data_IF_465922287304
#
_entry.id   IF_465922287304
#
_cell.length_a   1.000
_cell.length_b   1.000
_cell.length_c   1.000
_cell.angle_alpha   90.00
_cell.angle_beta   90.00
_cell.angle_gamma   90.00
#
_symmetry.space_group_name_H-M   'P 1'
#
loop_
_entity.id
_entity.type
_entity.pdbx_description
1 polymer ?
#
# COMPACT_ATOMS: atom_id res chain seq x y z
N UNK A 1 50.43 -36.49 24.74
CA UNK A 1 49.28 -34.95 23.62
C UNK A 1 48.41 -34.83 24.93
N UNK A 2 48.25 -33.46 25.17
CA UNK A 2 47.69 -32.87 26.92
C UNK A 2 46.72 -31.86 26.05
N UNK A 3 45.50 -32.24 27.03
CA UNK A 3 44.44 -31.50 26.38
C UNK A 3 44.06 -29.86 26.59
N UNK A 4 43.40 -29.46 26.09
CA UNK A 4 42.66 -27.72 25.94
C UNK A 4 41.88 -27.69 27.53
N UNK A 5 42.54 -27.49 28.84
CA UNK A 5 41.44 -27.17 29.93
C UNK A 5 43.35 -26.56 30.57
N UNK A 6 43.66 -25.76 30.79
CA UNK A 6 44.34 -24.93 31.39
C UNK A 6 44.93 -23.60 31.44
N UNK A 7 44.14 -22.10 30.50
CA UNK A 7 44.75 -20.88 31.23
C UNK A 7 43.36 -20.37 31.45
N UNK A 8 44.15 -19.90 32.76
CA UNK A 8 42.97 -19.46 33.49
C UNK A 8 43.63 -18.86 35.14
N UNK A 9 44.95 -18.48 35.27
CA UNK A 9 45.02 -17.51 36.23
C UNK A 9 46.60 -16.86 36.27
N UNK A 10 46.57 -15.52 36.69
CA UNK A 10 47.90 -14.30 36.68
C UNK A 10 48.45 -13.62 35.50
N UNK A 11 48.21 -12.45 35.43
CA UNK A 11 47.81 -11.38 36.57
C UNK A 11 48.54 -10.32 35.55
N UNK A 12 48.21 -8.69 35.82
CA UNK A 12 48.45 -7.99 36.72
C UNK A 12 47.95 -6.46 36.49
N UNK A 13 47.31 -5.97 37.60
CA UNK A 13 46.60 -5.11 37.52
C UNK A 13 47.33 -3.22 36.44
N UNK A 14 46.51 -2.58 35.97
CA UNK A 14 46.79 -1.10 35.97
C UNK A 14 45.32 -0.20 36.09
N UNK A 15 45.56 0.65 36.92
CA UNK A 15 44.77 1.42 36.99
C UNK A 15 44.80 2.49 36.55
N UNK A 16 43.71 2.30 35.60
CA UNK A 16 43.06 3.72 34.74
C UNK A 16 41.85 4.29 34.93
N UNK A 17 41.79 5.26 35.85
CA UNK A 17 40.28 5.73 36.35
C UNK A 17 40.00 6.68 35.05
N UNK A 18 39.01 5.82 34.62
CA UNK A 18 37.73 6.88 33.48
C UNK A 18 36.65 7.70 34.20
N UNK A 19 36.74 8.77 34.66
CA UNK A 19 35.83 10.10 34.74
C UNK A 19 34.58 9.48 34.17
N UNK A 20 33.76 9.00 35.06
CA UNK A 20 32.71 8.45 34.75
C UNK A 20 31.79 9.90 34.83
N UNK A 21 31.68 10.65 33.69
CA UNK A 21 30.59 11.79 33.24
C UNK A 21 29.53 11.04 33.56
N UNK A 22 28.39 11.86 34.38
CA UNK A 22 26.91 11.15 34.29
C UNK A 22 26.36 12.14 33.25
N UNK A 23 26.07 10.54 32.01
CA UNK A 23 25.03 11.09 31.35
C UNK A 23 23.90 11.29 32.17
N UNK A 24 23.20 12.27 32.24
CA UNK A 24 21.93 12.59 32.38
C UNK A 24 20.56 12.27 31.25
N UNK A 25 20.37 10.83 31.26
CA UNK A 25 19.21 10.59 30.60
C UNK A 25 18.49 11.79 30.72
N UNK A 26 18.30 12.58 29.36
CA UNK A 26 17.20 13.29 29.67
C UNK A 26 15.91 12.40 29.22
N UNK A 27 15.06 12.43 30.55
CA UNK A 27 13.84 11.75 30.27
C UNK A 27 13.31 12.93 29.66
N UNK A 28 13.09 12.37 28.21
CA UNK A 28 11.49 12.82 27.45
C UNK A 28 10.69 12.66 28.11
N UNK A 29 10.18 13.61 29.22
CA UNK A 29 8.87 13.57 29.73
C UNK A 29 8.05 13.72 28.19
N UNK A 30 7.09 11.85 28.33
CA UNK A 30 6.20 11.54 27.37
C UNK A 30 4.67 12.92 28.51
N UNK A 31 4.67 14.16 27.91
CA UNK A 31 4.06 14.58 27.67
C UNK A 31 2.80 14.27 26.79
N UNK A 32 1.90 13.28 27.23
CA UNK A 32 0.75 12.89 26.41
C UNK A 32 -0.32 14.38 26.61
N UNK A 33 0.61 15.16 25.50
CA UNK A 33 -0.78 16.00 25.35
C UNK A 33 -1.99 15.75 25.10
N UNK A 34 -2.99 15.80 25.51
CA UNK A 34 -4.18 15.63 25.92
C UNK A 34 -4.60 15.70 23.84
N UNK A 35 -5.31 14.85 23.30
CA UNK A 35 -5.74 15.48 21.99
C UNK A 35 -6.43 16.33 22.30
N UNK A 36 -6.27 16.94 20.71
CA UNK A 36 -7.11 18.05 20.42
C UNK A 36 -8.76 17.79 20.80
N UNK A 37 -9.68 18.52 21.00
CA UNK A 37 -11.26 18.51 21.48
C UNK A 37 -11.90 17.85 20.15
N UNK A 38 -11.54 18.50 18.67
CA UNK A 38 -11.57 17.73 17.30
C UNK A 38 -11.25 16.55 17.19
N UNK A 39 -11.12 15.90 17.94
CA UNK A 39 -9.99 15.05 17.44
C UNK A 39 -10.35 13.81 18.69
N UNK A 40 -10.74 14.36 20.02
CA UNK A 40 -10.87 13.35 20.92
C UNK A 40 -12.23 13.01 21.00
N UNK A 41 -13.16 13.49 20.27
CA UNK A 41 -14.70 13.51 20.16
C UNK A 41 -15.10 12.72 18.81
N UNK A 42 -14.13 12.29 18.04
CA UNK A 42 -14.32 11.53 17.06
C UNK A 42 -14.96 10.20 17.79
N UNK A 43 -15.85 9.66 16.93
CA UNK A 43 -16.26 7.97 17.27
C UNK A 43 -15.98 6.85 16.61
N UNK A 44 -15.39 6.10 16.85
CA UNK A 44 -15.26 5.30 15.71
C UNK A 44 -16.07 4.85 14.74
N UNK A 45 -15.98 4.42 13.58
CA UNK A 45 -16.35 4.28 12.43
C UNK A 45 -16.38 2.54 11.74
N UNK A 46 -15.45 1.36 12.62
CA UNK A 46 -14.93 0.80 12.81
C UNK A 46 -16.29 -0.47 12.20
N UNK A 47 -17.37 -0.57 12.70
CA UNK A 47 -18.39 -1.49 12.52
C UNK A 47 -19.54 -0.61 11.31
N UNK A 48 -19.09 0.02 10.70
CA UNK A 48 -19.63 0.18 8.98
C UNK A 48 -18.65 -1.10 8.01
N UNK A 49 -17.32 -1.47 8.67
CA UNK A 49 -16.96 -2.00 7.60
C UNK A 49 -17.30 -3.12 7.26
N UNK A 50 -17.44 -3.88 5.94
CA UNK A 50 -18.28 -4.98 5.72
C UNK A 50 -17.14 -5.72 4.87
N UNK A 51 -16.39 -6.71 5.81
CA UNK A 51 -14.98 -7.69 4.66
C UNK A 51 -15.55 -8.62 3.57
N UNK A 52 -14.74 -8.37 2.62
CA UNK A 52 -15.40 -8.96 1.44
C UNK A 52 -15.11 -10.94 1.97
N UNK A 53 -16.14 -11.23 1.09
CA UNK A 53 -16.15 -12.87 1.83
C UNK A 53 -15.53 -13.56 1.21
N UNK A 54 -15.54 -14.83 1.52
CA UNK A 54 -14.45 -15.90 1.08
C UNK A 54 -15.24 -16.28 -0.81
N UNK A 55 -16.67 -15.91 -0.78
CA UNK A 55 -17.64 -16.28 -1.89
C UNK A 55 -17.60 -15.75 -3.05
N UNK A 56 -17.15 -14.26 -2.62
CA UNK A 56 -16.65 -12.75 -3.68
C UNK A 56 -14.97 -13.21 -4.15
N UNK A 57 -14.68 -13.94 -3.06
CA UNK A 57 -13.20 -14.08 -3.56
C UNK A 57 -13.34 -15.42 -4.62
N UNK A 58 -13.83 -16.30 -4.32
CA UNK A 58 -14.07 -17.37 -5.34
C UNK A 58 -14.36 -16.49 -6.73
N UNK A 59 -15.67 -15.83 -6.47
CA UNK A 59 -16.16 -15.17 -7.82
C UNK A 59 -14.79 -14.57 -8.64
N UNK A 60 -14.14 -13.65 -8.10
CA UNK A 60 -12.84 -13.39 -8.35
C UNK A 60 -11.85 -13.72 -9.27
N UNK A 61 -11.87 -15.09 -8.38
CA UNK A 61 -10.73 -16.18 -9.08
C UNK A 61 -12.06 -16.30 -10.74
N UNK A 62 -12.86 -16.91 -10.67
CA UNK A 62 -13.64 -17.41 -11.71
C UNK A 62 -13.36 -15.83 -12.84
N UNK A 63 -13.50 -14.73 -12.34
CA UNK A 63 -13.59 -13.91 -13.40
C UNK A 63 -11.75 -13.94 -14.31
N UNK A 64 -10.55 -14.23 -12.97
CA UNK A 64 -9.53 -14.41 -13.75
C UNK A 64 -9.35 -15.53 -14.28
N UNK A 65 -10.46 -16.60 -14.23
CA UNK A 65 -10.42 -17.87 -15.11
C UNK A 65 -10.14 -17.58 -16.53
N UNK A 66 -11.64 -16.80 -16.23
CA UNK A 66 -12.09 -16.59 -17.66
C UNK A 66 -11.22 -15.35 -18.68
N UNK A 67 -10.49 -14.84 -18.12
CA UNK A 67 -9.59 -13.73 -18.36
C UNK A 67 -8.14 -14.24 -19.04
N UNK A 68 -7.73 -15.38 -18.47
CA UNK A 68 -6.70 -16.26 -18.49
C UNK A 68 -7.08 -16.90 -19.66
N UNK A 69 -8.06 -16.89 -19.95
CA UNK A 69 -8.68 -17.97 -21.70
C UNK A 69 -8.33 -17.01 -22.17
N UNK A 70 -8.97 -15.88 -22.21
CA UNK A 70 -8.89 -15.18 -23.47
C UNK A 70 -7.87 -14.19 -23.82
N UNK A 71 -6.69 -14.24 -22.88
CA UNK A 71 -5.34 -13.90 -23.04
C UNK A 71 -4.32 -15.19 -23.29
N UNK A 72 -4.96 -16.63 -23.68
CA UNK A 72 -3.81 -17.67 -23.42
C UNK A 72 -2.65 -17.45 -22.00
N UNK A 73 -2.98 -17.60 -21.21
CA UNK A 73 -2.55 -17.74 -20.24
C UNK A 73 -2.92 -19.42 -19.04
N UNK A 74 -1.98 -20.30 -19.35
CA UNK A 74 -2.53 -21.46 -18.64
C UNK A 74 -2.69 -21.43 -17.07
N UNK A 75 -2.19 -20.49 -16.49
CA UNK A 75 -1.75 -20.13 -15.14
C UNK A 75 -1.46 -18.55 -14.93
N UNK A 76 -2.03 -18.10 -13.80
CA UNK A 76 -1.28 -17.19 -12.77
C UNK A 76 -0.27 -17.39 -11.94
N UNK A 77 0.66 -16.73 -11.28
CA UNK A 77 1.50 -16.44 -10.38
C UNK A 77 1.48 -15.56 -9.32
N UNK A 78 1.14 -15.01 -8.24
CA UNK A 78 0.44 -13.97 -7.39
C UNK A 78 1.66 -14.56 -5.91
N UNK A 79 2.48 -13.33 -5.84
CA UNK A 79 3.17 -13.51 -4.58
C UNK A 79 2.71 -12.58 -3.25
N UNK A 80 3.97 -11.50 -2.87
CA UNK A 80 2.88 -10.50 -1.62
C UNK A 80 1.87 -9.69 -2.37
N UNK A 81 1.01 -8.94 -1.51
CA UNK A 81 0.62 -7.72 -1.81
C UNK A 81 -0.77 -7.63 -2.09
N UNK A 82 -1.12 -6.60 -3.10
CA UNK A 82 -2.71 -6.61 -3.70
C UNK A 82 -3.06 -7.71 -4.20
N UNK A 83 -2.56 -8.16 -4.96
CA UNK A 83 -3.43 -9.07 -5.56
C UNK A 83 -3.82 -10.32 -5.27
N UNK A 84 -2.76 -10.63 -4.02
CA UNK A 84 -2.95 -12.17 -3.11
C UNK A 84 -3.74 -11.90 -2.95
N UNK A 85 -3.75 -10.30 -1.61
CA UNK A 85 -4.84 -10.28 -0.96
C UNK A 85 -6.44 -10.00 -1.74
N UNK A 86 -6.40 -9.78 -2.59
CA UNK A 86 -7.53 -9.43 -3.81
C UNK A 86 -7.97 -11.11 -4.14
N UNK A 87 -7.50 -12.20 -4.50
CA UNK A 87 -7.72 -13.13 -4.94
C UNK A 87 -7.99 -14.21 -3.82
N UNK A 88 -7.68 -14.34 -2.49
CA UNK A 88 -7.42 -15.46 -1.56
C UNK A 88 -7.71 -14.83 -0.12
N UNK A 89 -7.60 -13.23 -0.03
CA UNK A 89 -7.25 -12.69 1.21
C UNK A 89 -6.59 -12.77 2.08
N UNK A 90 -5.37 -13.36 1.26
CA UNK A 90 -4.24 -13.48 2.29
C UNK A 90 -3.24 -12.42 2.30
N UNK A 91 -2.59 -12.01 3.55
CA UNK A 91 -1.98 -10.85 3.86
C UNK A 91 -0.59 -11.44 4.04
N UNK A 92 0.14 -11.80 2.89
CA UNK A 92 1.90 -11.83 3.03
C UNK A 92 2.37 -10.86 3.31
N UNK A 93 3.22 -10.44 4.37
CA UNK A 93 4.67 -9.91 4.05
C UNK A 93 5.63 -10.20 3.41
N UNK A 94 5.84 -9.80 2.12
CA UNK A 94 7.02 -9.30 1.61
C UNK A 94 8.59 -9.76 2.19
N UNK A 95 9.26 -10.57 1.79
CA UNK A 95 10.84 -10.71 1.66
C UNK A 95 11.53 -11.78 0.75
N UNK A 96 12.89 -11.72 1.15
CA UNK A 96 13.30 -12.66 0.28
C UNK A 96 13.29 -14.13 0.46
N UNK A 97 12.11 -14.34 0.76
CA UNK A 97 11.46 -15.69 0.94
C UNK A 97 10.67 -15.74 0.09
N UNK A 98 10.45 -16.77 -0.83
CA UNK A 98 9.01 -17.14 -1.67
C UNK A 98 8.07 -17.51 -1.05
N UNK A 99 6.85 -16.89 -0.78
CA UNK A 99 5.72 -17.15 -1.00
C UNK A 99 4.45 -16.80 -2.47
N UNK A 100 4.15 -17.97 -2.91
CA UNK A 100 3.84 -17.68 -3.79
C UNK A 100 2.04 -18.73 -4.15
N UNK A 101 0.86 -18.11 -4.32
CA UNK A 101 -0.26 -18.60 -4.82
C UNK A 101 -0.34 -18.68 -6.21
N UNK A 102 -0.51 -19.88 -7.02
CA UNK A 102 -0.67 -20.11 -8.12
C UNK A 102 -1.91 -20.45 -8.36
N UNK A 103 -2.88 -19.59 -9.79
CA UNK A 103 -3.85 -20.07 -9.89
C UNK A 103 -3.85 -20.37 -11.36
N UNK A 104 -4.21 -21.61 -11.34
CA UNK A 104 -4.09 -22.29 -13.01
C UNK A 104 -5.56 -22.33 -13.69
N UNK A 105 -5.60 -21.67 -15.17
CA UNK A 105 -6.54 -21.51 -15.95
C UNK A 105 -7.75 -22.37 -15.49
N UNK A 106 -7.49 -24.05 -15.12
CA UNK A 106 -8.77 -25.21 -14.91
C UNK A 106 -7.76 -25.94 -13.46
N UNK A 107 -8.75 -26.41 -12.56
CA UNK A 107 -8.53 -27.16 -11.89
C UNK A 107 -7.66 -25.94 -10.24
N UNK A 108 -7.12 -26.95 -9.05
CA UNK A 108 -7.20 -26.16 -7.75
C UNK A 108 -5.56 -25.40 -7.69
N UNK A 109 -5.96 -24.37 -7.12
CA UNK A 109 -5.07 -23.59 -6.24
C UNK A 109 -3.48 -24.29 -5.85
N UNK A 110 -2.50 -23.58 -6.05
CA UNK A 110 -1.68 -24.58 -5.25
C UNK A 110 -0.40 -23.23 -4.67
N UNK A 111 0.03 -23.47 -3.35
CA UNK A 111 0.66 -22.24 -3.02
C UNK A 111 1.99 -23.15 -2.91
N UNK A 112 3.35 -22.60 -2.22
CA UNK A 112 4.71 -22.39 -2.67
C UNK A 112 4.83 -21.34 -1.31
N UNK A 113 5.35 -22.23 0.02
CA UNK A 113 5.67 -21.56 1.36
C UNK A 113 7.13 -22.04 1.83
N UNK A 114 8.07 -21.30 2.58
CA UNK A 114 9.08 -21.58 3.55
C UNK A 114 8.66 -22.87 4.48
N UNK A 115 9.30 -23.72 4.63
CA UNK A 115 8.27 -24.85 5.55
C UNK A 115 8.26 -24.32 6.64
N UNK A 116 9.22 -23.57 7.69
CA UNK A 116 9.00 -23.21 9.05
C UNK A 116 7.80 -22.27 9.17
N UNK A 117 7.16 -21.53 7.94
CA UNK A 117 6.19 -20.93 7.90
C UNK A 117 4.75 -21.63 7.67
N UNK A 118 4.60 -22.50 7.25
CA UNK A 118 3.92 -23.98 7.06
C UNK A 118 2.27 -23.58 7.62
N UNK A 119 2.52 -23.51 9.14
CA UNK A 119 1.43 -23.57 10.17
C UNK A 119 0.99 -22.02 9.70
N UNK A 120 1.81 -20.26 9.56
CA UNK A 120 0.92 -19.45 9.61
C UNK A 120 0.48 -19.63 7.87
N UNK A 121 0.92 -20.34 6.99
CA UNK A 121 0.15 -19.99 5.87
C UNK A 121 -0.68 -20.93 5.51
N UNK A 122 -1.45 -22.43 6.32
CA UNK A 122 -2.35 -23.17 6.10
C UNK A 122 -3.63 -22.01 6.94
N UNK A 123 -3.22 -21.28 7.97
CA UNK A 123 -3.93 -20.51 8.74
C UNK A 123 -4.65 -19.29 8.25
N UNK A 124 -3.72 -18.83 6.82
CA UNK A 124 -4.08 -17.75 6.26
C UNK A 124 -4.98 -18.48 4.82
N UNK A 125 -4.70 -19.52 4.11
CA UNK A 125 -5.32 -20.22 3.50
C UNK A 125 -6.49 -20.81 3.95
N UNK A 126 -6.58 -21.37 5.15
CA UNK A 126 -7.75 -21.69 5.54
C UNK A 126 -9.34 -20.81 5.20
N UNK A 127 -8.89 -19.43 4.89
CA UNK A 127 -10.05 -18.20 4.47
C UNK A 127 -9.79 -17.97 3.49
N UNK A 128 -9.35 -18.95 2.21
CA UNK A 128 -9.08 -18.46 1.08
C UNK A 128 -10.12 -19.47 0.09
N UNK A 129 -10.74 -19.06 -1.21
CA UNK A 129 -11.57 -19.68 -1.90
C UNK A 129 -10.88 -21.03 -1.70
N UNK A 130 -11.49 -22.42 -2.16
CA UNK A 130 -10.84 -23.67 -2.32
C UNK A 130 -9.81 -24.17 -1.69
N UNK A 131 -10.12 -23.96 -0.20
CA UNK A 131 -9.01 -24.05 0.80
C UNK A 131 -9.02 -25.72 0.99
N UNK A 132 -9.97 -26.25 0.97
CA UNK A 132 -10.29 -27.86 1.32
C UNK A 132 -9.76 -28.77 0.47
N UNK A 133 -8.93 -28.25 -0.69
CA UNK A 133 -8.29 -28.55 -1.96
C UNK A 133 -6.93 -28.34 -2.22
N UNK A 134 -6.53 -26.89 -1.21
CA UNK A 134 -5.15 -26.37 -0.99
C UNK A 134 -3.85 -27.69 -1.09
N UNK A 135 -3.36 -27.08 -2.22
CA UNK A 135 -2.16 -28.21 -2.56
C UNK A 135 -0.93 -27.07 -1.84
N UNK A 136 -0.37 -27.35 -0.88
CA UNK A 136 0.67 -26.45 -0.03
C UNK A 136 2.05 -27.04 -0.08
N UNK A 137 2.95 -26.77 -1.19
CA UNK A 137 4.22 -27.26 -1.28
C UNK A 137 5.12 -26.38 -0.45
N UNK A 138 5.59 -27.10 0.18
CA UNK A 138 6.77 -26.54 1.42
C UNK A 138 8.08 -26.38 0.41
N UNK A 139 8.91 -25.84 0.78
CA UNK A 139 10.49 -25.63 1.06
C UNK A 139 11.61 -25.40 2.09
N UNK A 140 12.46 -26.16 2.39
CA UNK A 140 13.53 -26.30 3.29
C UNK A 140 14.25 -24.63 2.53
N UNK A 141 15.03 -24.36 4.03
CA UNK A 141 15.82 -22.67 3.33
C UNK A 141 16.68 -23.21 2.56
N UNK A 142 17.58 -24.57 2.85
CA UNK A 142 18.57 -25.20 1.49
C UNK A 142 17.81 -25.49 0.26
N UNK A 143 16.62 -25.86 0.29
CA UNK A 143 15.90 -26.19 -1.07
C UNK A 143 15.59 -24.89 -1.96
N UNK A 144 15.25 -25.48 -3.05
CA UNK A 144 14.85 -24.38 -4.32
C UNK A 144 13.06 -24.32 -4.34
N UNK A 145 12.93 -23.10 -3.88
CA UNK A 145 11.02 -22.56 -4.25
C UNK A 145 10.57 -22.73 -5.42
N UNK A 146 11.90 -22.13 -6.40
CA UNK A 146 11.24 -22.53 -7.17
C UNK A 146 10.95 -23.76 -8.14
N UNK A 147 11.75 -24.67 -7.67
CA UNK A 147 11.62 -26.04 -8.10
C UNK A 147 10.58 -26.47 -7.43
N UNK A 148 9.80 -26.16 -6.49
CA UNK A 148 8.30 -25.79 -6.21
C UNK A 148 7.13 -25.78 -6.86
N UNK A 149 7.59 -24.70 -7.56
CA UNK A 149 6.95 -23.91 -8.49
C UNK A 149 6.43 -24.86 -9.95
N UNK A 150 7.78 -25.21 -10.26
CA UNK A 150 7.67 -26.16 -11.61
C UNK A 150 7.04 -27.51 -11.32
N UNK A 151 7.40 -28.04 -10.11
CA UNK A 151 6.89 -29.33 -9.67
C UNK A 151 5.38 -29.23 -10.00
N UNK A 152 4.68 -27.89 -9.10
CA UNK A 152 3.45 -28.00 -8.88
C UNK A 152 2.63 -27.78 -10.14
N UNK A 153 3.46 -27.16 -11.34
CA UNK A 153 2.76 -27.15 -12.65
C UNK A 153 2.99 -28.31 -13.52
N UNK A 154 3.93 -28.78 -13.06
CA UNK A 154 3.73 -29.54 -14.13
C UNK A 154 3.07 -30.69 -13.69
N UNK A 155 2.62 -31.14 -12.18
CA UNK A 155 1.37 -32.08 -11.73
C UNK A 155 0.45 -31.55 -12.49
N UNK A 156 0.14 -30.50 -12.94
CA UNK A 156 -0.88 -30.07 -13.14
C UNK A 156 -0.76 -30.17 -14.92
N UNK A 157 -0.09 -30.12 -15.09
CA UNK A 157 0.20 -30.71 -17.01
C UNK A 157 0.57 -29.55 -17.32
N UNK A 158 0.84 -28.48 -16.95
CA UNK A 158 1.58 -27.40 -17.68
C UNK A 158 2.90 -26.89 -17.63
N UNK A 159 3.42 -27.92 -17.61
CA UNK A 159 4.84 -28.01 -18.19
C UNK A 159 4.99 -27.12 -19.01
N UNK A 160 4.61 -27.12 -20.29
CA UNK A 160 4.92 -26.26 -21.75
C UNK A 160 4.22 -25.28 -21.70
N UNK A 161 2.82 -24.67 -20.58
CA UNK A 161 2.26 -23.72 -20.67
C UNK A 161 2.88 -22.15 -20.76
N UNK A 162 1.97 -21.22 -20.43
CA UNK A 162 2.08 -20.01 -20.43
C UNK A 162 1.86 -19.47 -18.90
N UNK A 163 2.70 -19.15 -18.29
CA UNK A 163 2.77 -18.70 -16.68
C UNK A 163 2.69 -16.82 -16.87
N UNK A 164 1.63 -16.67 -16.41
CA UNK A 164 1.48 -15.40 -16.21
C UNK A 164 2.08 -14.59 -14.73
N UNK A 165 3.12 -13.79 -14.87
CA UNK A 165 3.59 -13.57 -13.55
C UNK A 165 2.31 -11.98 -13.20
N UNK A 166 2.64 -11.86 -12.43
CA UNK A 166 1.93 -10.84 -11.61
C UNK A 166 2.67 -9.76 -11.44
N UNK A 167 1.93 -8.44 -11.83
CA UNK A 167 3.13 -7.66 -12.21
C UNK A 167 4.07 -6.76 -10.92
N UNK A 168 4.10 -6.89 -9.66
CA UNK A 168 4.75 -6.78 -8.41
C UNK A 168 5.69 -7.62 -8.45
N UNK A 169 5.34 -9.49 -8.95
CA UNK A 169 6.02 -10.27 -8.62
C UNK A 169 7.98 -9.89 -9.16
N UNK A 170 8.57 -9.49 -8.11
CA UNK A 170 10.12 -9.11 -7.51
C UNK A 170 10.88 -10.69 -9.24
N UNK A 171 11.78 -9.51 -9.57
CA UNK A 171 12.43 -10.39 -10.68
C UNK A 171 12.98 -11.58 -10.53
N UNK A 172 13.97 -10.94 -9.11
CA UNK A 172 14.77 -12.69 -8.73
C UNK A 172 13.38 -14.15 -9.05
N UNK A 173 12.35 -13.61 -7.94
CA UNK A 173 11.52 -14.61 -8.16
C UNK A 173 10.89 -15.40 -9.55
N UNK A 174 10.73 -14.09 -10.48
CA UNK A 174 9.97 -14.38 -11.85
C UNK A 174 11.34 -15.45 -12.71
N UNK A 175 12.96 -14.67 -12.44
CA UNK A 175 13.86 -15.26 -12.93
C UNK A 175 14.23 -16.76 -12.67
N UNK A 176 13.87 -16.88 -11.17
CA UNK A 176 14.43 -18.12 -10.63
C UNK A 176 13.21 -19.89 -11.16
N UNK A 177 11.73 -19.03 -11.55
CA UNK A 177 10.80 -19.97 -11.58
C UNK A 177 11.29 -20.10 -13.48
N UNK A 178 11.33 -19.26 -14.02
CA UNK A 178 12.14 -19.41 -15.67
C UNK A 178 12.96 -20.23 -15.64
N UNK A 179 14.15 -20.12 -15.01
CA UNK A 179 15.18 -20.87 -14.84
C UNK A 179 14.83 -22.62 -14.53
N UNK A 180 13.62 -23.00 -13.70
CA UNK A 180 13.59 -23.78 -12.84
C UNK A 180 12.15 -24.50 -13.90
N UNK A 181 11.97 -23.78 -14.72
CA UNK A 181 10.43 -23.95 -15.63
C UNK A 181 11.08 -23.75 -16.93
N UNK A 182 12.26 -24.25 -17.78
CA UNK A 182 12.53 -24.00 -19.01
C UNK A 182 11.76 -23.75 -20.37
N UNK A 183 10.72 -25.11 -19.98
CA UNK A 183 9.86 -25.07 -21.15
C UNK A 183 8.62 -24.16 -21.12
N UNK A 184 8.33 -23.36 -20.08
CA UNK A 184 7.42 -22.37 -19.81
C UNK A 184 7.38 -21.20 -20.26
N UNK A 185 6.56 -20.70 -21.14
CA UNK A 185 5.95 -19.23 -21.55
C UNK A 185 6.00 -18.27 -20.47
N UNK A 186 6.72 -17.28 -19.90
CA UNK A 186 6.60 -16.35 -18.95
C UNK A 186 6.01 -15.25 -19.60
N UNK A 187 5.06 -14.62 -18.93
CA UNK A 187 4.39 -13.39 -19.67
C UNK A 187 3.97 -12.78 -18.85
N UNK A 188 3.41 -11.21 -19.18
CA UNK A 188 2.58 -10.45 -17.82
C UNK A 188 0.84 -11.04 -18.01
N UNK A 189 0.92 -11.27 -16.39
CA UNK A 189 -0.66 -11.16 -15.84
C UNK A 189 -1.68 -10.28 -15.59
N UNK A 190 -1.10 -8.69 -15.96
CA UNK A 190 -1.49 -7.77 -16.18
C UNK A 190 -3.10 -7.90 -16.84
N UNK A 191 -3.12 -8.39 -18.00
CA UNK A 191 -4.57 -8.16 -18.57
C UNK A 191 -5.76 -8.87 -17.61
N UNK A 192 -4.97 -9.93 -16.77
CA UNK A 192 -6.10 -10.71 -15.80
C UNK A 192 -6.09 -9.70 -14.51
N UNK A 193 -4.90 -9.31 -13.70
CA UNK A 193 -5.13 -8.89 -12.38
C UNK A 193 -5.66 -7.50 -12.72
N UNK A 194 -5.37 -6.85 -13.55
CA UNK A 194 -5.89 -5.10 -13.84
C UNK A 194 -7.18 -5.48 -14.67
N UNK A 195 -7.37 -6.47 -15.56
CA UNK A 195 -8.46 -6.89 -15.56
C UNK A 195 -9.78 -7.16 -15.19
N UNK A 196 -9.28 -8.00 -14.18
CA UNK A 196 -9.84 -8.39 -12.59
C UNK A 196 -10.45 -7.01 -11.41
N UNK A 197 -9.20 -6.17 -11.48
CA UNK A 197 -9.38 -5.45 -10.00
C UNK A 197 -9.85 -3.72 -11.12
N UNK A 198 -9.61 -3.79 -12.05
CA UNK A 198 -10.05 -2.17 -12.85
C UNK A 198 -11.60 -1.54 -12.69
N UNK A 199 -12.44 -2.90 -13.08
CA UNK A 199 -13.67 -2.52 -12.61
C UNK A 199 -14.39 -3.36 -11.03
N UNK A 200 -14.43 -2.29 -10.50
CA UNK A 200 -14.65 -1.93 -8.91
C UNK A 200 -16.63 -3.02 -8.64
N UNK A 201 -16.58 -4.17 -7.91
CA UNK A 201 -17.94 -4.40 -7.40
C UNK A 201 -18.55 -3.39 -7.09
N UNK A 202 -20.19 -3.15 -6.92
CA UNK A 202 -20.31 -2.54 -5.44
C UNK A 202 -19.88 -2.41 -4.09
N UNK A 203 -19.84 -3.44 -3.74
CA UNK A 203 -19.44 -3.77 -2.25
C UNK A 203 -17.81 -3.21 -1.95
N UNK A 204 -17.41 -3.30 -3.25
CA UNK A 204 -15.77 -2.55 -3.58
C UNK A 204 -15.55 -1.30 -3.29
N UNK A 205 -16.75 -0.56 -4.07
CA UNK A 205 -17.31 0.96 -4.01
C UNK A 205 -17.51 1.62 -2.97
N UNK A 206 -18.24 0.74 -2.06
CA UNK A 206 -19.13 0.76 -0.21
C UNK A 206 -17.94 0.85 0.47
N UNK A 207 -16.79 -0.01 0.71
CA UNK A 207 -15.15 -0.06 1.20
C UNK A 207 -14.86 1.35 0.73
N UNK A 208 -14.24 1.53 -0.08
CA UNK A 208 -13.78 3.32 -1.08
C UNK A 208 -14.29 4.20 -0.35
N UNK A 209 -15.57 3.98 -0.58
CA UNK A 209 -16.59 5.26 0.07
C UNK A 209 -16.09 5.22 1.65
N UNK A 210 -16.27 4.34 2.01
CA UNK A 210 -15.96 4.31 3.35
C UNK A 210 -14.39 4.71 3.90
N UNK A 211 -13.73 4.15 3.13
CA UNK A 211 -12.39 4.90 3.62
C UNK A 211 -12.31 6.31 3.05
N UNK A 212 -13.27 6.94 1.90
CA UNK A 212 -12.84 8.26 1.61
C UNK A 212 -13.61 9.37 3.02
N UNK A 213 -14.69 8.93 3.49
CA UNK A 213 -15.75 9.36 4.22
C UNK A 213 -14.73 9.32 5.35
N UNK A 214 -14.24 8.59 6.30
CA UNK A 214 -13.62 8.79 7.06
C UNK A 214 -11.72 9.25 7.05
N UNK A 215 -11.05 9.30 5.98
CA UNK A 215 -9.99 10.48 5.22
C UNK A 215 -10.84 11.64 5.37
N UNK A 216 -12.03 12.06 4.97
CA UNK A 216 -12.56 13.23 5.00
C UNK A 216 -12.73 14.08 6.75
N UNK A 217 -13.10 13.27 7.47
CA UNK A 217 -13.93 13.31 8.67
C UNK A 217 -12.47 13.51 9.48
N UNK A 218 -11.49 12.66 9.27
CA UNK A 218 -10.15 12.67 9.83
C UNK A 218 -9.33 14.25 9.87
N UNK A 219 -9.21 14.45 8.23
CA UNK A 219 -9.27 15.70 8.00
C UNK A 219 -9.68 16.65 8.18
N UNK A 220 -10.62 17.07 8.36
CA UNK A 220 -11.69 17.92 9.24
C UNK A 220 -11.43 18.14 11.04
N UNK A 221 -11.00 17.09 11.34
CA UNK A 221 -10.56 17.09 12.62
C UNK A 221 -9.67 17.51 12.76
N UNK A 222 -8.31 17.18 12.20
CA UNK A 222 -7.21 17.92 12.24
C UNK A 222 -7.15 19.39 11.69
N UNK A 223 -7.93 19.45 10.50
CA UNK A 223 -8.35 21.20 10.02
C UNK A 223 -9.14 22.17 11.24
N UNK A 224 -9.62 21.85 12.33
CA UNK A 224 -10.00 22.00 13.86
C UNK A 224 -9.44 22.66 14.49
N UNK A 225 -8.32 21.60 14.81
CA UNK A 225 -7.14 21.35 15.68
C UNK A 225 -6.26 22.42 15.09
N UNK A 226 -5.67 22.48 14.07
CA UNK A 226 -5.06 23.30 13.35
C UNK A 226 -4.71 24.87 14.19
N UNK A 227 -3.50 25.03 14.29
CA UNK A 227 -3.12 26.30 15.07
C UNK A 227 -1.54 26.82 14.69
N UNK A 228 -1.43 28.60 14.35
CA UNK A 228 -0.47 28.97 14.20
C UNK A 228 0.99 28.55 14.69
N UNK A 229 2.08 28.23 14.32
CA UNK A 229 3.38 27.78 15.24
C UNK A 229 3.45 26.01 15.37
N UNK A 230 2.52 25.50 14.95
CA UNK A 230 2.56 23.98 14.77
C UNK A 230 3.48 23.40 13.51
N UNK A 231 4.27 22.59 13.89
CA UNK A 231 5.27 21.82 13.02
C UNK A 231 4.44 20.83 11.51
N UNK A 232 4.85 20.84 10.54
CA UNK A 232 4.77 20.10 9.71
C UNK A 232 4.33 18.50 10.56
N UNK A 233 5.28 17.68 10.80
CA UNK A 233 4.94 16.29 11.61
C UNK A 233 3.99 16.50 13.02
N UNK A 234 3.54 17.51 13.54
CA UNK A 234 2.22 18.13 14.58
C UNK A 234 1.07 17.60 13.84
N UNK A 235 1.31 18.26 12.67
CA UNK A 235 -0.16 18.32 11.69
C UNK A 235 -0.32 16.54 11.33
N UNK A 236 0.25 15.94 10.92
CA UNK A 236 0.25 14.81 10.41
C UNK A 236 -0.10 13.80 11.03
N UNK A 237 1.13 13.70 12.65
CA UNK A 237 0.65 13.42 14.26
C UNK A 237 -1.03 13.49 14.47
N UNK A 238 -1.68 14.58 14.03
CA UNK A 238 -2.99 14.73 14.07
C UNK A 238 -4.04 13.91 13.40
N UNK A 239 -3.60 13.88 11.67
CA UNK A 239 -4.27 13.36 11.08
C UNK A 239 -4.20 11.73 11.62
N UNK A 240 -3.06 11.09 11.94
CA UNK A 240 -3.18 9.84 12.22
C UNK A 240 -3.78 9.60 13.15
N UNK A 241 -3.73 10.56 14.61
CA UNK A 241 -4.84 10.15 15.23
C UNK A 241 -5.60 10.33 15.59
N UNK A 242 -6.53 11.29 14.81
CA UNK A 242 -7.41 11.00 14.15
C UNK A 242 -8.03 9.69 13.05
N UNK A 243 -7.44 9.25 12.43
CA UNK A 243 -7.99 8.09 11.87
C UNK A 243 -8.03 6.96 12.62
N UNK A 244 -7.48 6.79 13.87
CA UNK A 244 -7.26 6.00 15.00
C UNK A 244 -8.22 6.05 15.70
N UNK A 245 -8.95 7.11 16.01
CA UNK A 245 -10.22 7.43 16.88
C UNK A 245 -10.93 7.43 16.37
N UNK A 246 -11.23 7.09 14.94
CA UNK A 246 -12.26 6.31 13.50
C UNK A 246 -11.94 4.99 13.76
N UNK A 247 -11.31 4.28 14.64
CA UNK A 247 -11.07 3.16 14.17
C UNK A 247 -10.08 1.96 12.75
N UNK A 248 -9.41 3.06 12.28
CA UNK A 248 -8.52 2.59 10.91
C UNK A 248 -7.69 3.25 10.86
N UNK A 249 -6.31 2.60 10.28
CA UNK A 249 -5.22 3.28 9.87
C UNK A 249 -5.02 4.03 8.60
N UNK A 250 -4.39 5.86 8.96
CA UNK A 250 -4.56 5.97 7.64
C UNK A 250 -3.41 7.45 8.47
N UNK A 251 -2.80 8.46 7.42
CA UNK A 251 -1.73 9.27 7.42
C UNK A 251 -2.01 10.08 6.09
N UNK A 252 -1.30 11.70 6.22
CA UNK A 252 -1.03 12.41 5.25
C UNK A 252 0.09 13.08 5.33
N UNK A 253 0.75 13.23 3.99
CA UNK A 253 1.73 14.35 4.38
C UNK A 253 1.21 15.75 3.89
N UNK A 254 2.45 16.38 4.73
CA UNK A 254 1.69 18.09 4.97
C UNK A 254 2.63 18.62 4.08
N UNK A 255 2.46 19.57 3.76
CA UNK A 255 3.67 20.70 2.81
C UNK A 255 2.97 22.02 2.98
N UNK A 256 3.88 23.10 3.37
CA UNK A 256 3.70 24.10 4.30
C UNK A 256 4.09 25.21 3.40
N UNK A 257 3.55 26.35 3.12
CA UNK A 257 3.80 27.81 2.50
C UNK A 257 4.79 27.24 0.59
N UNK A 258 6.08 27.82 0.31
CA UNK A 258 6.59 27.88 -0.83
C UNK A 258 6.61 26.19 -0.90
N UNK A 259 6.97 24.82 0.21
CA UNK A 259 6.98 23.84 -0.12
C UNK A 259 5.50 22.83 -0.70
N UNK A 260 4.09 23.53 -0.77
CA UNK A 260 3.27 22.81 -1.59
C UNK A 260 3.52 23.41 -2.92
N UNK A 261 4.66 23.91 -3.53
CA UNK A 261 4.46 23.39 -4.94
C UNK A 261 5.52 22.59 -5.26
N UNK A 262 6.20 21.64 -4.28
CA UNK A 262 6.74 20.08 -4.67
C UNK A 262 5.95 19.16 -4.27
N UNK A 263 5.41 18.22 -5.28
CA UNK A 263 4.35 17.35 -5.40
C UNK A 263 4.58 16.23 -4.11
N UNK A 264 5.61 16.01 -4.08
CA UNK A 264 6.07 15.08 -2.94
C UNK A 264 6.81 15.34 -1.73
N UNK A 265 6.86 16.42 -1.76
CA UNK A 265 6.91 17.53 -0.69
C UNK A 265 8.64 17.92 -0.44
N UNK A 266 9.18 18.17 0.63
CA UNK A 266 10.56 18.33 0.93
C UNK A 266 10.67 18.23 2.29
N UNK A 267 12.13 17.48 2.76
CA UNK A 267 12.78 16.96 3.38
C UNK A 267 13.22 18.26 4.97
N UNK A 268 12.52 19.78 4.36
CA UNK A 268 13.09 20.61 5.03
C UNK A 268 12.20 21.21 6.43
N UNK A 269 12.51 21.24 7.32
CA UNK A 269 11.69 21.78 8.36
C UNK A 269 10.40 22.65 7.78
N UNK A 270 9.01 22.43 8.67
CA UNK A 270 8.41 23.54 8.01
C UNK A 270 7.52 23.86 9.77
N UNK A 271 7.13 25.01 9.40
CA UNK A 271 6.09 25.50 10.31
C UNK A 271 5.10 26.28 9.81
N UNK A 272 3.52 25.88 10.47
CA UNK A 272 2.51 26.28 10.01
C UNK A 272 2.51 27.84 10.51
N UNK A 273 2.00 28.68 9.80
CA UNK A 273 2.22 30.69 9.83
C UNK A 273 0.75 30.52 9.26
N UNK A 274 0.46 31.82 9.75
CA UNK A 274 -1.12 32.51 9.13
C UNK A 274 -0.72 33.11 7.97
N UNK A 275 -1.68 33.29 6.75
CA UNK A 275 -1.29 33.27 5.56
C UNK A 275 -0.68 32.51 4.67
N UNK A 276 0.12 31.31 5.63
CA UNK A 276 0.47 30.32 4.63
C UNK A 276 -0.52 29.38 4.30
N UNK A 277 -0.23 28.60 2.51
CA UNK A 277 -0.83 27.58 2.26
C UNK A 277 -0.18 26.48 2.99
N UNK A 278 -1.61 25.50 3.27
CA UNK A 278 -1.26 23.94 3.91
C UNK A 278 -2.15 22.88 2.22
N UNK A 279 -1.32 22.43 2.47
CA UNK A 279 -1.69 20.79 1.74
C UNK A 279 -1.43 19.63 2.31
N UNK A 280 -2.19 18.91 2.62
CA UNK A 280 -2.33 17.80 3.07
C UNK A 280 -2.78 16.73 2.16
N UNK A 281 -1.89 15.58 1.78
CA UNK A 281 -2.09 14.39 1.05
C UNK A 281 -2.30 13.06 1.46
N UNK A 282 -2.84 12.05 0.90
CA UNK A 282 -3.06 10.95 1.82
C UNK A 282 -4.39 10.32 2.00
N UNK A 283 -3.96 9.57 2.92
CA UNK A 283 -5.59 8.92 3.39
C UNK A 283 -5.36 7.36 3.97
N UNK A 284 -6.31 6.31 4.23
CA UNK A 284 -6.27 5.32 5.09
C UNK A 284 -6.40 3.91 4.00
N UNK A 285 -6.72 3.09 4.86
CA UNK A 285 -7.23 1.95 4.13
C UNK A 285 -8.60 1.72 5.01
N UNK A 286 -9.74 1.01 4.13
CA UNK A 286 -10.93 0.00 5.11
C UNK A 286 -10.75 -1.68 4.05
N UNK A 287 -10.11 -2.59 4.64
CA UNK A 287 -10.78 -3.78 4.37
C UNK A 287 -9.61 -3.84 3.31
N UNK A 288 -8.73 -3.23 2.82
CA UNK A 288 -7.33 -3.05 2.07
C UNK A 288 -7.84 -2.43 0.28
N UNK A 289 -8.91 -1.17 0.57
CA UNK A 289 -9.26 -0.31 -0.31
C UNK A 289 -8.98 1.31 0.24
N UNK A 290 -7.81 1.61 -0.72
CA UNK A 290 -7.69 3.38 -0.30
C UNK A 290 -8.47 3.97 -0.39
N UNK A 291 -8.43 5.10 0.25
CA UNK A 291 -8.27 6.53 0.19
C UNK A 291 -7.43 7.25 -0.15
N UNK A 292 -7.33 8.37 -0.81
CA UNK A 292 -6.36 9.19 -1.33
C UNK A 292 -6.93 10.19 -2.02
N UNK A 293 -6.57 11.27 -0.54
CA UNK A 293 -7.36 12.68 -0.60
C UNK A 293 -6.56 14.08 -0.34
N UNK A 294 -6.50 14.49 -1.44
CA UNK A 294 -5.94 16.01 -1.42
C UNK A 294 -6.55 17.12 -0.54
N UNK A 295 -6.18 17.80 0.55
CA UNK A 295 -7.02 19.41 0.46
C UNK A 295 -6.23 20.69 0.88
N UNK A 296 -6.29 22.04 0.08
CA UNK A 296 -5.35 22.49 0.06
C UNK A 296 -6.19 23.69 0.47
N UNK A 297 -5.36 24.58 1.00
CA UNK A 297 -6.09 25.77 2.04
C UNK A 297 -5.29 26.77 2.21
N UNK A 298 -5.65 27.63 2.91
CA UNK A 298 -4.90 28.66 3.53
C UNK A 298 -5.30 28.88 4.82
N UNK A 299 -4.21 29.19 5.79
CA UNK A 299 -4.35 29.36 7.52
C UNK A 299 -4.62 31.17 7.71
N UNK A 300 -6.17 31.33 7.72
CA UNK A 300 -5.96 32.87 8.13
C UNK A 300 -6.47 33.39 6.43
N UNK A 301 -5.85 34.68 6.23
CA UNK A 301 -6.42 35.17 4.86
C UNK A 301 -5.14 34.80 3.46
N UNK A 302 -5.72 34.59 2.96
CA UNK A 302 -5.52 34.41 1.21
C UNK A 302 -5.20 35.36 0.12
N UNK A 303 -4.29 35.31 -0.36
CA UNK A 303 -3.77 36.60 -1.52
C UNK A 303 -4.75 36.12 -2.59
N UNK A 304 -5.25 37.38 -3.37
CA UNK A 304 -5.67 37.33 -4.61
C UNK A 304 -4.98 36.28 -5.72
N UNK A 305 -3.78 36.31 -5.80
CA UNK A 305 -3.15 35.68 -6.16
C UNK A 305 -3.39 33.83 -5.85
N UNK A 306 -3.40 33.32 -4.67
CA UNK A 306 -3.78 32.38 -4.02
C UNK A 306 -4.94 31.62 -4.45
N UNK A 307 -6.20 32.71 -3.93
CA UNK A 307 -7.34 32.41 -4.62
C UNK A 307 -8.01 32.10 -5.99
N UNK A 308 -7.14 32.82 -6.99
CA UNK A 308 -7.20 33.13 -8.35
C UNK A 308 -6.38 31.59 -9.17
N UNK A 309 -5.45 31.30 -8.22
CA UNK A 309 -4.51 29.65 -8.34
C UNK A 309 -5.51 28.70 -8.04
N UNK A 310 -6.02 28.66 -7.01
CA UNK A 310 -7.09 27.59 -6.36
C UNK A 310 -8.39 27.61 -7.10
N UNK A 311 -8.88 28.62 -7.66
CA UNK A 311 -10.31 28.68 -8.57
C UNK A 311 -9.93 28.22 -10.07
N UNK A 312 -8.42 28.18 -10.06
CA UNK A 312 -8.20 27.29 -11.82
C UNK A 312 -8.18 26.19 -11.59
N UNK A 313 -7.14 25.50 -10.15
CA UNK A 313 -6.75 23.70 -9.70
C UNK A 313 -8.57 23.56 -10.18
N UNK A 314 -9.72 24.31 -9.10
CA UNK A 314 -11.00 24.00 -8.66
C UNK A 314 -11.77 23.80 -10.26
N UNK A 315 -11.63 24.40 -11.05
CA UNK A 315 -12.52 24.51 -12.30
C UNK A 315 -11.80 23.17 -13.45
N UNK A 316 -10.54 23.22 -13.02
CA UNK A 316 -9.65 22.31 -13.88
C UNK A 316 -10.26 20.54 -13.17
N UNK A 317 -9.95 20.36 -12.62
CA UNK A 317 -10.64 19.12 -11.68
C UNK A 317 -12.52 18.90 -12.03
N UNK A 318 -13.14 20.28 -12.02
CA UNK A 318 -14.50 19.63 -12.15
C UNK A 318 -14.50 19.63 -13.79
N UNK A 319 -13.77 20.06 -14.84
CA UNK A 319 -14.09 19.70 -16.05
C UNK A 319 -13.70 18.22 -16.57
N UNK A 320 -12.16 17.82 -15.53
CA UNK A 320 -11.87 16.32 -15.47
C UNK A 320 -13.24 15.29 -15.31
N UNK A 321 -13.48 15.43 -13.94
CA UNK A 321 -14.97 14.93 -13.59
C UNK A 321 -16.12 14.82 -14.62
N UNK A 322 -16.45 16.14 -14.96
CA UNK A 322 -17.52 16.33 -16.02
C UNK A 322 -17.32 15.28 -17.14
N UNK A 323 -15.61 15.60 -17.43
CA UNK A 323 -15.39 14.34 -18.80
C UNK A 323 -15.58 13.23 -18.82
N UNK A 324 -15.36 12.69 -17.66
CA UNK A 324 -15.19 11.52 -17.14
C UNK A 324 -16.73 10.41 -17.52
N UNK A 325 -16.64 9.40 -18.61
CA UNK A 325 -17.85 8.87 -19.01
C UNK A 325 -17.10 7.67 -19.42
N UNK A 326 -17.80 6.29 -19.40
CA UNK A 326 -18.18 4.83 -20.42
C UNK A 326 -17.70 5.30 -21.91
N UNK A 327 -16.50 4.75 -22.39
CA UNK A 327 -16.47 5.07 -24.06
C UNK A 327 -15.21 6.02 -24.38
N UNK A 328 -15.31 7.23 -22.93
CA UNK A 328 -13.91 7.78 -23.56
C UNK A 328 -12.34 7.63 -23.24
N UNK A 329 -11.56 8.12 -23.99
CA UNK A 329 -10.25 7.30 -23.73
C UNK A 329 -9.52 8.35 -22.27
N UNK A 330 -8.99 7.81 -21.58
CA UNK A 330 -8.11 8.16 -20.18
C UNK A 330 -7.54 9.39 -20.69
N UNK A 331 -6.74 9.55 -21.54
CA UNK A 331 -6.14 11.09 -22.19
C UNK A 331 -6.57 12.37 -21.97
N UNK A 332 -8.42 12.01 -22.29
CA UNK A 332 -9.21 12.96 -22.93
C UNK A 332 -9.77 13.39 -21.69
N UNK A 333 -9.77 12.87 -20.50
CA UNK A 333 -10.05 13.53 -18.99
C UNK A 333 -8.89 14.04 -18.31
N UNK A 334 -7.18 13.69 -19.14
CA UNK A 334 -6.67 14.77 -18.55
C UNK A 334 -6.24 15.92 -19.18
N UNK A 335 -6.29 15.55 -20.52
CA UNK A 335 -6.55 17.23 -21.53
C UNK A 335 -7.49 18.33 -21.35
N UNK A 336 -8.78 17.51 -20.74
CA UNK A 336 -9.98 18.35 -20.26
C UNK A 336 -9.54 19.29 -19.27
N UNK A 337 -8.75 18.59 -18.42
CA UNK A 337 -8.12 19.45 -17.29
C UNK A 337 -7.06 20.44 -17.98
N UNK A 338 -6.34 19.84 -18.42
CA UNK A 338 -4.84 20.96 -18.97
C UNK A 338 -5.31 21.97 -19.55
N UNK A 339 -6.24 21.78 -20.64
CA UNK A 339 -7.22 22.73 -21.42
C UNK A 339 -7.35 24.04 -20.26
N UNK A 340 -7.74 24.04 -19.48
CA UNK A 340 -8.69 25.23 -18.40
C UNK A 340 -6.96 25.62 -17.98
N UNK A 341 -6.13 24.44 -17.38
CA UNK A 341 -5.16 25.70 -16.56
C UNK A 341 -4.24 26.37 -17.92
N UNK A 342 -4.18 25.48 -19.19
CA UNK A 342 -3.20 26.24 -20.42
C UNK A 342 -4.24 27.78 -21.07
N UNK A 343 -5.48 28.12 -20.75
CA UNK A 343 -6.15 28.83 -21.19
C UNK A 343 -6.07 29.92 -19.95
N UNK A 344 -5.38 29.19 -19.14
CA UNK A 344 -5.40 30.29 -17.83
C UNK A 344 -4.29 30.79 -17.45
N UNK A 345 -3.50 30.90 -18.63
CA UNK A 345 -1.92 30.89 -18.72
C UNK A 345 -0.98 30.16 -18.03
N UNK A 346 -1.04 29.33 -17.50
CA UNK A 346 0.33 28.32 -17.00
C UNK A 346 0.33 27.26 -17.94
N UNK A 347 1.40 26.68 -18.24
CA UNK A 347 1.74 25.97 -19.60
C UNK A 347 2.33 25.91 -20.47
N UNK A 348 2.16 25.80 -21.62
CA UNK A 348 1.21 24.83 -21.76
C UNK A 348 2.01 23.20 -21.89
N UNK A 349 1.49 22.02 -21.89
CA UNK A 349 1.76 20.49 -21.20
C UNK A 349 2.35 20.55 -20.05
N UNK A 350 3.67 20.64 -19.63
CA UNK A 350 4.49 20.63 -18.04
C UNK A 350 5.05 21.80 -18.33
N UNK A 351 4.70 22.71 -18.52
CA UNK A 351 5.74 24.00 -18.60
C UNK A 351 5.97 24.44 -17.36
N UNK A 352 6.49 25.02 -16.19
CA UNK A 352 6.17 25.78 -15.07
C UNK A 352 6.91 27.42 -15.34
#
# INVERSE_FOLDING_TARGET
>A
MISRRRILKLGTAAAGAALATPVTAATSENNCTALPPSIASLTSMKDQAKPITTEERGERQEKARRLMADNKLDAILLTEGTSLTYFSGIHWGGSERLFAMVLPVKGNVFYVCPAFEEGRAREQIAKAPGAEQADVRIWQEDGSPYQRVAQGLNDRGLSTGTLGMEETVRFVFSQGIGKASPQMKIASATPVTAGCRMIKSNHEVELMRLAAKVTLTAYEAAYHALNPGMTKPQLEEMVEAAHTRLGFSGSADAQVGEYSAFPHGSITPQVIREGAIVLMDGGGNVEGYASDITRTFVLGKPSDKMKTVFDIVHRAQTAALKTARPGLECQAVDAAARSVITDAGYGPDYKF
#
